data_IF_135981712934
#
_entry.id   IF_135981712934
#
_cell.length_a   1.000
_cell.length_b   1.000
_cell.length_c   1.000
_cell.angle_alpha   90.00
_cell.angle_beta   90.00
_cell.angle_gamma   90.00
#
_symmetry.space_group_name_H-M   'P 1'
#
loop_
_entity.id
_entity.type
_entity.pdbx_description
1 polymer ?
#
# COMPACT_ATOMS: atom_id res chain seq x y z
N UNK A 1 5.58 4.48 -15.25
CA UNK A 1 5.26 3.95 -13.79
C UNK A 1 3.69 4.73 -13.35
N UNK A 2 2.75 4.77 -12.71
CA UNK A 2 1.90 6.00 -12.20
C UNK A 2 1.36 5.71 -10.48
N UNK A 3 1.16 6.14 -9.34
CA UNK A 3 0.06 5.52 -8.43
C UNK A 3 -0.95 4.47 -8.82
N UNK A 4 -1.42 3.56 -7.68
CA UNK A 4 -3.17 2.98 -7.54
C UNK A 4 -4.10 3.65 -7.93
N UNK A 5 -3.73 5.05 -7.37
CA UNK A 5 -4.84 5.94 -7.53
C UNK A 5 -5.08 6.67 -8.48
N UNK A 6 -4.18 6.97 -9.10
CA UNK A 6 -4.20 7.63 -10.76
C UNK A 6 -4.67 6.30 -11.41
N UNK A 7 -4.20 5.14 -11.43
CA UNK A 7 -4.89 4.29 -12.27
C UNK A 7 -6.29 4.01 -11.98
N UNK A 8 -6.98 4.22 -10.84
CA UNK A 8 -8.39 3.63 -10.56
C UNK A 8 -9.13 5.07 -10.58
N UNK A 9 -8.59 6.41 -11.27
CA UNK A 9 -9.45 7.51 -11.35
C UNK A 9 -9.53 6.93 -13.26
N UNK A 10 -8.87 6.39 -14.15
CA UNK A 10 -9.01 6.35 -14.95
C UNK A 10 -10.39 5.41 -15.72
N UNK A 11 -11.11 6.14 -16.87
CA UNK A 11 -12.23 5.96 -16.76
C UNK A 11 -12.89 4.10 -17.11
N UNK A 12 -11.72 3.28 -17.52
CA UNK A 12 -11.94 1.64 -17.32
C UNK A 12 -11.98 1.01 -15.73
N UNK A 13 -11.16 1.99 -14.85
CA UNK A 13 -11.65 1.25 -13.36
C UNK A 13 -11.89 2.29 -12.50
N UNK A 14 -13.10 3.01 -12.93
CA UNK A 14 -13.56 3.82 -11.82
C UNK A 14 -14.30 2.90 -11.05
N UNK A 15 -15.11 1.41 -11.29
CA UNK A 15 -15.57 1.01 -10.44
C UNK A 15 -14.75 -0.33 -9.88
N UNK A 16 -13.16 -0.46 -9.92
CA UNK A 16 -12.58 -1.13 -9.64
C UNK A 16 -11.57 -1.56 -10.59
N UNK A 17 -10.84 -2.57 -10.28
CA UNK A 17 -10.11 -3.03 -11.05
C UNK A 17 -10.44 -4.50 -11.62
N UNK A 18 -10.11 -5.34 -12.85
CA UNK A 18 -10.16 -6.32 -13.25
C UNK A 18 -9.89 -7.07 -11.86
N UNK A 19 -10.78 -8.27 -11.92
CA UNK A 19 -10.28 -9.65 -11.33
C UNK A 19 -8.94 -10.22 -11.20
N UNK A 20 -8.26 -9.95 -12.74
CA UNK A 20 -6.88 -10.34 -12.96
C UNK A 20 -6.06 -9.73 -12.65
N UNK A 21 -5.72 -8.19 -12.34
CA UNK A 21 -5.03 -7.31 -11.38
C UNK A 21 -5.37 -7.43 -9.77
N UNK A 22 -6.60 -7.24 -9.32
CA UNK A 22 -6.45 -8.07 -7.77
C UNK A 22 -5.89 -9.04 -7.15
N UNK A 23 -5.91 -10.29 -8.43
CA UNK A 23 -4.96 -11.50 -8.12
C UNK A 23 -3.65 -11.10 -8.68
N UNK A 24 -3.51 -10.13 -8.80
CA UNK A 24 -1.78 -9.57 -9.10
C UNK A 24 -1.55 -8.97 -7.59
N UNK A 25 -2.37 -8.32 -7.55
CA UNK A 25 -2.34 -6.49 -6.22
C UNK A 25 -2.05 -7.71 -4.97
N UNK A 26 -2.62 -8.69 -4.84
CA UNK A 26 -2.40 -9.31 -3.19
C UNK A 26 -1.45 -9.98 -2.92
N UNK A 27 -1.11 -10.73 -3.58
CA UNK A 27 0.16 -11.66 -3.09
C UNK A 27 1.75 -10.16 -3.21
N UNK A 28 1.85 -9.12 -4.25
CA UNK A 28 2.70 -8.49 -4.02
C UNK A 28 2.40 -7.61 -2.48
N UNK A 29 1.36 -7.18 -2.42
CA UNK A 29 0.85 -6.18 -0.68
C UNK A 29 1.00 -7.46 0.34
N UNK A 30 1.20 -8.55 -0.18
CA UNK A 30 0.90 -9.68 1.02
C UNK A 30 2.90 -9.78 1.09
N UNK A 31 3.52 -9.67 0.49
CA UNK A 31 5.14 -9.65 0.24
C UNK A 31 5.72 -8.28 0.76
N UNK A 32 5.19 -7.31 0.45
CA UNK A 32 5.31 -5.76 0.88
C UNK A 32 5.17 -5.89 2.77
N UNK A 33 4.12 -6.19 3.05
CA UNK A 33 3.43 -6.32 4.13
C UNK A 33 4.78 -7.50 5.58
N UNK A 34 4.82 -8.22 4.47
CA UNK A 34 5.79 -9.51 5.25
C UNK A 34 7.35 -8.78 5.32
N UNK A 35 7.66 -8.41 4.42
CA UNK A 35 9.35 -7.40 4.63
C UNK A 35 9.43 -6.33 5.56
N UNK A 36 8.17 -5.61 5.80
CA UNK A 36 8.03 -4.62 7.07
C UNK A 36 7.69 -5.05 7.97
N UNK A 37 7.29 -6.59 8.12
CA UNK A 37 7.14 -6.94 9.74
C UNK A 37 8.40 -6.98 9.84
N UNK A 38 9.08 -7.94 9.30
CA UNK A 38 10.66 -8.79 9.85
C UNK A 38 11.38 -7.63 9.57
N UNK A 39 11.43 -6.61 9.56
CA UNK A 39 12.25 -5.15 9.41
C UNK A 39 11.62 -4.60 10.98
N UNK A 40 10.26 -4.81 11.67
CA UNK A 40 9.34 -4.17 12.81
C UNK A 40 9.51 -2.15 11.78
N UNK A 41 9.13 -2.42 11.29
CA UNK A 41 8.59 -1.01 9.83
C UNK A 41 7.05 -1.24 9.95
N UNK A 42 6.64 0.22 10.81
CA UNK A 42 5.66 0.42 10.38
C UNK A 42 5.28 1.57 9.28
N UNK A 43 4.58 1.52 8.65
CA UNK A 43 4.43 2.60 7.36
C UNK A 43 3.70 3.50 7.61
N UNK A 44 2.53 3.21 8.42
CA UNK A 44 1.49 4.71 8.69
C UNK A 44 0.81 5.21 7.74
N UNK A 45 0.72 5.10 6.84
CA UNK A 45 0.39 5.63 5.60
C UNK A 45 -0.09 5.00 4.00
N UNK A 46 -0.75 4.04 4.25
CA UNK A 46 -0.85 2.76 3.25
C UNK A 46 -2.30 3.21 2.55
N UNK A 47 -1.88 3.87 1.39
CA UNK A 47 -3.23 3.82 0.48
C UNK A 47 -2.84 4.08 -0.94
N UNK A 48 -3.66 4.20 -1.42
CA UNK A 48 -3.22 4.22 -3.23
C UNK A 48 -2.34 4.79 -3.91
N UNK A 49 -2.47 6.13 -2.99
CA UNK A 49 -1.61 7.21 -3.66
C UNK A 49 -0.12 6.71 -3.29
N UNK A 50 0.28 5.51 -2.33
CA UNK A 50 1.62 5.45 -1.91
C UNK A 50 2.11 4.53 -2.91
N UNK A 51 1.02 3.39 -3.20
CA UNK A 51 1.11 1.97 -3.80
C UNK A 51 1.59 1.96 -5.68
N UNK A 52 2.40 2.49 -5.99
CA UNK A 52 3.32 2.19 -7.40
C UNK A 52 2.55 0.76 -8.24
N UNK A 53 2.69 1.39 -9.23
CA UNK A 53 2.11 0.39 -10.27
C UNK A 53 2.65 0.55 -11.92
N UNK A 54 3.45 -0.73 -11.69
CA UNK A 54 4.78 -0.64 -12.66
C UNK A 54 3.87 -2.07 -13.57
N UNK A 55 3.71 -1.70 -15.08
CA UNK A 55 3.88 -2.54 -15.81
C UNK A 55 5.35 -3.47 -16.07
N UNK A 56 5.16 -4.61 -15.23
CA UNK A 56 6.72 -5.33 -15.52
C UNK A 56 6.66 -6.73 -15.19
N UNK A 57 7.60 -7.66 -15.30
CA UNK A 57 7.66 -9.11 -15.40
C UNK A 57 8.24 -9.68 -16.70
N UNK A 58 8.90 -11.25 -16.44
CA UNK A 58 9.15 -12.10 -18.01
C UNK A 58 8.32 -11.79 -18.84
N UNK A 59 6.63 -11.09 -18.28
CA UNK A 59 5.39 -11.73 -19.66
C UNK A 59 5.17 -10.16 -19.43
N UNK A 60 4.80 -9.05 -20.40
CA UNK A 60 4.98 -8.04 -20.28
C UNK A 60 3.29 -7.52 -19.78
N UNK A 61 2.51 -8.40 -19.88
CA UNK A 61 0.98 -8.74 -19.13
C UNK A 61 0.72 -8.34 -17.57
N UNK A 62 1.88 -8.34 -17.27
CA UNK A 62 1.80 -8.54 -15.12
C UNK A 62 2.18 -6.82 -14.90
N UNK A 63 0.78 -6.64 -14.07
CA UNK A 63 1.05 -5.75 -12.95
C UNK A 63 2.42 -5.90 -12.08
N UNK A 64 3.02 -5.10 -11.78
CA UNK A 64 3.87 -4.92 -10.52
C UNK A 64 3.37 -4.00 -8.87
N UNK A 65 2.84 -4.25 -8.33
CA UNK A 65 2.89 -3.34 -6.90
C UNK A 65 3.82 -3.24 -6.43
N UNK A 66 4.20 -1.89 -5.99
CA UNK A 66 5.40 -1.21 -5.15
C UNK A 66 4.54 -0.34 -4.30
N UNK A 67 5.56 -0.73 -2.85
CA UNK A 67 4.96 0.45 -2.19
C UNK A 67 5.70 1.83 -2.08
N UNK A 68 5.79 2.91 -1.99
CA UNK A 68 6.20 4.06 -1.83
C UNK A 68 5.63 5.01 -0.52
N UNK A 69 6.65 6.21 -0.69
CA UNK A 69 6.63 7.29 0.25
C UNK A 69 6.86 6.34 1.76
N UNK A 70 7.85 6.25 2.66
CA UNK A 70 8.01 6.13 3.85
C UNK A 70 8.42 7.62 4.75
N UNK A 71 7.48 8.68 3.93
CA UNK A 71 8.19 9.33 5.09
C UNK A 71 7.39 10.27 6.73
N UNK A 72 6.48 9.16 6.59
CA UNK A 72 5.61 8.76 8.11
C UNK A 72 5.77 7.43 8.45
N UNK A 73 6.61 6.41 7.67
CA UNK A 73 7.33 5.41 8.56
C UNK A 73 8.15 5.59 9.80
N UNK A 74 7.96 4.27 10.48
CA UNK A 74 8.04 4.22 12.11
C UNK A 74 8.98 2.93 12.16
N UNK A 75 9.81 2.79 12.47
CA UNK A 75 10.94 1.64 13.70
C UNK A 75 9.83 1.14 14.58
N UNK A 76 9.59 -0.25 15.16
CA UNK A 76 9.27 -0.47 16.43
C UNK A 76 9.93 -1.36 17.22
N UNK A 77 9.89 -1.41 18.38
CA UNK A 77 10.98 -2.01 19.02
C UNK A 77 10.50 -3.57 19.82
N UNK A 78 9.36 -3.58 20.05
CA UNK A 78 8.26 -4.18 20.76
C UNK A 78 6.35 -3.82 20.37
N UNK A 79 5.75 -4.87 20.72
CA UNK A 79 4.09 -4.50 20.29
C UNK A 79 3.87 -3.70 20.77
N UNK A 80 4.25 -3.46 21.80
CA UNK A 80 3.73 -2.71 23.18
C UNK A 80 4.26 -0.90 22.68
N UNK A 81 5.00 -0.80 21.85
CA UNK A 81 5.53 0.75 21.36
C UNK A 81 4.06 1.09 20.67
N UNK A 82 3.61 2.26 21.91
CA UNK A 82 2.19 3.05 20.91
C UNK A 82 2.71 3.99 20.43
N UNK A 83 2.31 3.79 18.93
CA UNK A 83 2.09 6.00 18.37
C UNK A 83 1.60 6.18 18.77
N UNK A 84 1.87 6.76 19.46
CA UNK A 84 0.62 8.40 20.45
C UNK A 84 0.65 9.63 19.61
N UNK A 85 0.99 9.80 18.08
CA UNK A 85 1.09 10.52 17.22
C UNK A 85 0.06 9.94 16.07
N UNK A 86 -1.16 10.63 15.90
CA UNK A 86 -2.05 10.57 15.07
C UNK A 86 -1.67 10.70 13.68
N UNK A 87 -1.03 10.26 12.82
CA UNK A 87 -0.61 10.56 12.09
C UNK A 87 -0.78 9.62 10.81
N UNK A 88 -0.87 10.02 9.10
CA UNK A 88 -1.66 9.42 7.57
C UNK A 88 -2.62 10.24 7.11
N UNK A 89 -3.11 9.22 6.69
CA UNK A 89 -4.69 10.30 5.68
C UNK A 89 -5.35 9.73 6.46
N UNK A 90 -6.58 10.54 6.68
CA UNK A 90 -8.03 10.30 7.94
C UNK A 90 -8.45 9.03 7.16
N UNK A 91 -9.00 9.26 5.76
CA UNK A 91 -9.92 8.31 4.90
C UNK A 91 -9.21 6.76 4.90
N UNK A 92 -8.14 6.60 5.48
CA UNK A 92 -7.22 5.44 5.01
C UNK A 92 -6.87 4.98 7.16
N UNK A 93 -7.11 5.59 7.63
CA UNK A 93 -6.93 5.19 9.16
C UNK A 93 -7.87 4.06 9.55
N UNK A 94 -7.22 3.74 10.59
CA UNK A 94 -8.16 2.55 11.58
C UNK A 94 -8.94 2.98 12.39
N UNK A 95 -10.41 2.67 12.56
CA UNK A 95 -11.02 3.15 13.17
C UNK A 95 -10.79 3.45 14.66
N UNK A 96 -9.95 3.24 15.39
CA UNK A 96 -9.25 3.52 16.58
C UNK A 96 -9.01 4.89 16.67
N UNK A 97 -8.26 5.28 15.82
CA UNK A 97 -6.93 6.04 15.25
C UNK A 97 -7.52 7.30 14.81
N UNK A 98 -9.27 7.15 14.38
CA UNK A 98 -9.90 8.11 13.76
C UNK A 98 -11.18 8.91 14.86
N UNK A 99 -10.80 8.03 15.81
CA UNK A 99 -11.86 8.84 17.27
C UNK A 99 -10.70 9.24 17.85
#
# INVERSE_FOLDING_TARGET
>A
QCSLDQLLSRVPFREGLPVVDIIQLVPDLGTIFGFLLERKVVHRDIKPQNILVFIGGKQRSRLLFKLCDFGLSREYTSEQDQFLTIVGTPRYLHPEMAL
#
